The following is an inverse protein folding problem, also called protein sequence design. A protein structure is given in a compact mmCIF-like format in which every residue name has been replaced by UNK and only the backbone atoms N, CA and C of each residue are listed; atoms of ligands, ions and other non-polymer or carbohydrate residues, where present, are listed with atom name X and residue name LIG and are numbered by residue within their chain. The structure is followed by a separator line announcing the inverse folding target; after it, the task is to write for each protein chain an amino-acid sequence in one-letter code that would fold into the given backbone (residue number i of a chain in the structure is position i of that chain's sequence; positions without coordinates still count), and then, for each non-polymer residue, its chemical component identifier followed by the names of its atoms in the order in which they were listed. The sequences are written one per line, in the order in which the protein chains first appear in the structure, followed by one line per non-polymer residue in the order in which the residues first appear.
data_IF_837161490219
#
_entry.id   IF_837161490219
#
_cell.length_a   1.000
_cell.length_b   1.000
_cell.length_c   1.000
_cell.angle_alpha   90.00
_cell.angle_beta   90.00
_cell.angle_gamma   90.00
#
_symmetry.space_group_name_H-M   'P 1'
#
loop_
_entity.id
_entity.type
_entity.pdbx_description
1 polymer ?
#
# COMPACT_ATOMS: atom_id res chain seq x y z
N UNK A 1 -38.10 -20.44 20.60
CA UNK A 1 -38.40 -19.16 19.34
C UNK A 1 -36.96 -19.00 18.52
N UNK A 2 -37.26 -19.45 17.39
CA UNK A 2 -36.06 -19.47 16.42
C UNK A 2 -35.60 -18.15 16.02
N UNK A 3 -34.63 -17.91 16.17
CA UNK A 3 -33.88 -16.44 15.72
C UNK A 3 -33.84 -16.29 14.50
N UNK A 4 -34.37 -16.10 13.41
CA UNK A 4 -33.46 -16.21 12.53
C UNK A 4 -32.70 -15.08 12.47
N UNK A 5 -31.41 -14.88 12.30
CA UNK A 5 -30.46 -13.89 11.73
C UNK A 5 -30.59 -13.40 10.29
N UNK A 6 -31.31 -12.34 10.05
CA UNK A 6 -31.21 -11.79 9.16
C UNK A 6 -29.95 -11.18 8.66
N UNK A 7 -28.87 -11.13 9.32
CA UNK A 7 -27.97 -10.68 9.12
C UNK A 7 -27.11 -11.09 8.01
N UNK A 8 -27.33 -10.51 6.74
CA UNK A 8 -26.17 -10.62 5.51
C UNK A 8 -24.69 -11.40 5.88
N UNK A 9 -25.07 -12.36 5.65
CA UNK A 9 -23.25 -12.47 6.08
C UNK A 9 -22.11 -12.21 5.56
N UNK A 10 -21.44 -11.22 6.49
CA UNK A 10 -20.26 -10.42 6.10
C UNK A 10 -19.30 -10.77 5.56
N UNK A 11 -18.92 -9.65 4.49
CA UNK A 11 -17.62 -10.96 3.40
C UNK A 11 -16.53 -11.09 4.37
N UNK A 12 -16.45 -11.06 5.21
CA UNK A 12 -14.81 -10.93 6.04
C UNK A 12 -15.39 -12.07 7.13
N UNK A 13 -16.98 -12.72 7.80
CA UNK A 13 -16.82 -13.84 8.47
C UNK A 13 -16.08 -14.57 8.44
N UNK A 14 -15.32 -15.08 9.59
CA UNK A 14 -14.27 -16.06 9.32
C UNK A 14 -12.97 -15.49 8.74
N UNK A 15 -12.79 -14.41 8.03
CA UNK A 15 -11.61 -14.04 7.71
C UNK A 15 -10.76 -12.85 8.30
N UNK A 16 -11.57 -12.40 9.58
CA UNK A 16 -10.78 -11.35 10.26
C UNK A 16 -11.11 -11.92 11.77
N UNK A 17 -10.09 -11.45 12.13
CA UNK A 17 -9.12 -12.51 14.05
C UNK A 17 -10.08 -11.24 14.89
N UNK A 18 -11.14 -10.09 14.80
CA UNK A 18 -11.50 -9.36 15.39
C UNK A 18 -13.05 -8.94 14.76
N UNK A 19 -13.87 -10.32 14.24
CA UNK A 19 -14.99 -9.86 13.85
C UNK A 19 -15.94 -10.32 15.19
N UNK A 20 -17.12 -9.20 15.41
CA UNK A 20 -17.80 -9.23 16.18
C UNK A 20 -19.18 -9.38 16.04
N UNK A 21 -19.22 -10.20 14.76
CA UNK A 21 -21.19 -10.96 14.95
C UNK A 21 -21.49 -9.47 13.45
N UNK A 22 -21.53 -8.53 13.53
CA UNK A 22 -21.83 -7.77 12.53
C UNK A 22 -21.33 -7.13 11.81
N UNK A 23 -19.86 -6.94 11.87
CA UNK A 23 -18.67 -6.63 11.35
C UNK A 23 -17.74 -6.43 12.24
N UNK A 24 -16.30 -6.56 11.57
CA UNK A 24 -14.88 -6.53 12.03
C UNK A 24 -14.69 -4.74 12.36
N UNK A 25 -14.18 -4.63 12.98
CA UNK A 25 -12.70 -3.10 13.38
C UNK A 25 -12.60 -2.33 11.82
N UNK A 26 -11.96 -3.10 11.14
CA UNK A 26 -11.27 -3.05 9.72
C UNK A 26 -12.39 -2.19 8.68
N UNK A 27 -13.66 -3.15 8.80
CA UNK A 27 -14.78 -2.82 7.64
C UNK A 27 -15.45 -1.60 7.83
N UNK A 28 -15.47 -1.56 9.46
CA UNK A 28 -16.08 -0.44 9.93
C UNK A 28 -15.33 1.04 9.59
N UNK A 29 -14.25 0.78 10.12
CA UNK A 29 -13.63 1.81 10.10
C UNK A 29 -13.68 2.41 7.83
N UNK A 30 -13.78 1.48 7.49
CA UNK A 30 -13.27 2.08 6.14
C UNK A 30 -15.19 2.01 5.47
N UNK A 31 -15.67 1.69 6.38
CA UNK A 31 -17.47 1.85 5.54
C UNK A 31 -17.77 3.53 6.77
N UNK A 32 -16.62 4.35 7.63
CA UNK A 32 -16.87 5.40 8.38
C UNK A 32 -16.04 5.82 6.95
N UNK A 33 -14.88 5.91 6.71
CA UNK A 33 -14.49 6.86 5.72
C UNK A 33 -15.04 6.93 4.30
N UNK A 34 -15.88 6.17 4.12
CA UNK A 34 -16.45 6.12 3.01
C UNK A 34 -17.46 7.18 3.05
N UNK A 35 -18.26 7.32 4.29
CA UNK A 35 -19.40 7.96 4.80
C UNK A 35 -18.93 9.78 5.14
N UNK A 36 -18.20 9.43 5.48
CA UNK A 36 -17.26 10.94 6.50
C UNK A 36 -16.44 11.31 4.38
N UNK A 37 -16.24 11.15 3.61
CA UNK A 37 -16.11 11.51 2.85
C UNK A 37 -17.09 11.46 1.31
N UNK A 38 -18.25 10.96 1.41
CA UNK A 38 -19.56 11.21 0.94
C UNK A 38 -20.10 12.44 1.63
N UNK A 39 -20.01 12.66 2.44
CA UNK A 39 -20.62 13.87 3.65
C UNK A 39 -19.46 15.03 3.05
N UNK A 40 -18.07 15.00 2.67
CA UNK A 40 -17.52 15.98 2.28
C UNK A 40 -16.77 16.66 3.94
N UNK A 41 -17.10 15.44 4.73
CA UNK A 41 -16.53 16.04 6.12
C UNK A 41 -14.74 16.43 6.73
N UNK A 42 -14.53 15.68 5.21
CA UNK A 42 -12.74 15.97 6.04
C UNK A 42 -12.08 16.09 4.71
N UNK A 43 -11.26 16.96 4.13
CA UNK A 43 -10.84 17.40 2.97
C UNK A 43 -10.38 15.45 2.37
N UNK A 44 -10.23 15.19 1.25
CA UNK A 44 -9.71 14.59 0.41
C UNK A 44 -8.47 13.64 0.82
N UNK A 45 -7.10 15.10 0.84
CA UNK A 45 -5.99 14.47 1.51
C UNK A 45 -6.08 13.89 2.87
N UNK A 46 -7.24 13.77 3.47
CA UNK A 46 -7.23 12.87 5.06
C UNK A 46 -7.75 11.31 4.50
N UNK A 47 -8.03 11.14 3.26
CA UNK A 47 -8.11 9.91 2.94
C UNK A 47 -7.31 9.51 1.94
N UNK A 48 -6.28 10.50 1.32
CA UNK A 48 -5.46 10.18 0.63
C UNK A 48 -3.79 9.67 1.29
N UNK A 49 -4.40 7.87 1.08
CA UNK A 49 -3.55 7.17 2.19
C UNK A 49 -2.05 7.51 1.50
N UNK A 50 -1.38 8.51 1.93
CA UNK A 50 0.03 8.43 1.51
C UNK A 50 0.87 7.32 1.67
N UNK A 51 1.22 6.59 0.59
CA UNK A 51 2.12 4.97 0.31
C UNK A 51 3.30 5.37 0.54
N UNK A 52 3.72 6.09 0.81
CA UNK A 52 5.43 6.29 1.03
C UNK A 52 5.29 7.86 2.26
N UNK A 53 6.20 7.24 3.00
CA UNK A 53 6.46 8.11 3.71
C UNK A 53 7.94 8.94 3.99
N UNK A 54 8.10 10.39 4.54
CA UNK A 54 9.66 11.26 4.69
C UNK A 54 10.54 10.01 4.90
N UNK A 55 11.46 9.91 4.38
CA UNK A 55 13.05 8.79 4.80
C UNK A 55 12.64 7.46 3.79
N UNK A 56 11.64 7.07 3.67
CA UNK A 56 11.57 5.56 2.93
C UNK A 56 12.25 5.39 1.76
N UNK A 57 13.12 4.43 1.38
CA UNK A 57 13.92 4.36 0.27
C UNK A 57 12.91 3.53 -0.91
N UNK A 58 12.85 4.60 -2.20
CA UNK A 58 12.24 4.09 -3.38
C UNK A 58 12.93 3.79 -4.47
N UNK A 59 12.48 2.75 -5.28
CA UNK A 59 13.28 2.79 -6.84
C UNK A 59 12.13 3.08 -7.97
N UNK A 60 12.77 3.32 -8.75
CA UNK A 60 11.64 3.74 -10.41
C UNK A 60 11.23 2.11 -10.55
N UNK A 61 10.19 1.99 -10.89
CA UNK A 61 9.09 0.98 -11.81
C UNK A 61 9.92 1.11 -13.33
N UNK A 62 10.33 -0.36 -13.46
CA UNK A 62 10.81 -1.05 -14.79
C UNK A 62 11.18 -0.34 -15.85
N UNK A 63 9.24 0.10 -16.10
CA UNK A 63 9.35 0.76 -17.13
C UNK A 63 9.87 2.49 -17.47
N UNK A 64 10.81 2.92 -16.19
CA UNK A 64 11.51 3.69 -16.40
C UNK A 64 12.80 3.65 -16.26
N UNK A 65 13.40 4.63 -16.87
CA UNK A 65 15.34 4.30 -17.11
C UNK A 65 16.03 4.41 -15.95
N UNK A 66 15.54 5.13 -14.97
CA UNK A 66 16.03 5.64 -13.79
C UNK A 66 16.25 3.98 -12.90
N UNK A 67 17.68 3.93 -12.68
CA UNK A 67 18.18 2.81 -12.16
C UNK A 67 18.90 3.14 -10.21
N UNK A 68 18.71 4.11 -10.19
CA UNK A 68 19.01 4.77 -8.71
C UNK A 68 18.43 4.54 -7.47
N UNK A 69 18.34 4.45 -6.31
CA UNK A 69 17.64 4.39 -5.16
C UNK A 69 17.62 5.93 -4.87
N UNK A 70 15.95 6.31 -4.59
CA UNK A 70 15.89 7.69 -4.52
C UNK A 70 15.31 7.39 -2.84
N UNK A 71 15.27 8.75 -1.95
CA UNK A 71 14.85 8.82 -0.63
C UNK A 71 13.70 9.86 -0.63
N UNK A 72 12.32 9.22 -0.31
CA UNK A 72 11.21 10.49 -0.11
C UNK A 72 11.48 11.61 0.72
N UNK A 73 11.66 12.83 0.38
CA UNK A 73 11.55 13.88 0.87
C UNK A 73 10.15 14.11 1.87
N UNK A 74 9.21 14.54 0.63
CA UNK A 74 7.81 15.08 1.26
C UNK A 74 6.27 14.32 0.56
N UNK A 75 5.48 14.24 0.52
CA UNK A 75 4.18 13.72 -0.34
C UNK A 75 4.18 15.52 -0.40
N UNK A 76 3.14 15.20 -1.55
CA UNK A 76 2.61 16.43 -2.44
C UNK A 76 1.19 15.61 -2.77
N UNK A 77 0.44 16.60 -3.25
CA UNK A 77 -1.12 16.34 -3.48
C UNK A 77 -1.30 16.01 -5.04
N UNK A 78 -2.05 15.05 -5.43
CA UNK A 78 -2.68 14.13 -6.45
C UNK A 78 -1.01 13.13 -6.58
N UNK A 79 -1.35 12.61 -5.35
CA UNK A 79 -0.53 11.39 -5.19
C UNK A 79 1.12 11.59 -5.82
N UNK A 80 1.53 12.51 -5.78
CA UNK A 80 3.18 12.96 -5.78
C UNK A 80 4.41 13.00 -5.23
N UNK A 81 5.48 12.51 -4.93
CA UNK A 81 6.38 12.70 -4.21
C UNK A 81 7.61 13.71 -4.58
N UNK A 82 8.38 14.19 -3.72
CA UNK A 82 9.58 15.01 -3.78
C UNK A 82 10.29 13.65 -3.29
N UNK A 83 11.55 13.70 -4.12
CA UNK A 83 13.01 13.15 -3.71
C UNK A 83 13.60 13.60 -3.05
N UNK A 84 14.90 13.53 -2.17
CA UNK A 84 15.67 13.80 -1.84
C UNK A 84 16.61 14.93 -2.75
N UNK A 85 16.52 14.37 -4.00
CA UNK A 85 17.20 14.80 -4.85
C UNK A 85 16.78 16.07 -5.95
N UNK A 86 15.64 16.32 -5.53
CA UNK A 86 14.62 17.19 -5.89
C UNK A 86 14.26 16.83 -7.24
N UNK A 87 13.88 15.84 -7.59
CA UNK A 87 12.68 15.23 -8.08
C UNK A 87 11.67 14.89 -7.38
N UNK A 88 10.93 14.97 -8.94
CA UNK A 88 9.40 14.61 -8.59
C UNK A 88 8.87 13.52 -9.09
N UNK A 89 8.13 12.36 -8.45
CA UNK A 89 7.68 10.99 -8.70
C UNK A 89 6.30 10.58 -8.37
N UNK A 90 5.19 10.26 -9.34
CA UNK A 90 3.76 9.88 -8.86
C UNK A 90 4.06 8.24 -8.58
N UNK A 91 3.26 8.02 -7.56
CA UNK A 91 2.47 7.43 -6.51
C UNK A 91 3.10 5.66 -7.90
N UNK A 92 2.51 5.87 -8.93
CA UNK A 92 2.54 4.42 -9.61
C UNK A 92 3.72 4.38 -10.15
N UNK A 93 5.16 4.93 -10.24
CA UNK A 93 6.39 5.04 -11.41
C UNK A 93 7.17 4.58 -10.13
N UNK A 94 6.67 4.38 -8.55
CA UNK A 94 7.94 4.32 -7.96
C UNK A 94 7.14 2.92 -6.88
N UNK A 95 8.42 2.10 -6.11
CA UNK A 95 7.68 1.02 -4.92
C UNK A 95 9.14 1.33 -3.84
N UNK A 96 8.50 0.62 -2.98
CA UNK A 96 9.68 0.44 -1.89
C UNK A 96 11.21 -0.35 -2.23
N UNK A 97 12.23 0.03 -2.15
CA UNK A 97 13.42 -0.04 -2.44
C UNK A 97 13.91 -1.67 -1.30
N UNK A 98 14.08 -2.45 -2.02
CA UNK A 98 14.81 -3.93 -1.37
C UNK A 98 15.68 -3.25 -0.53
N UNK A 99 15.78 -4.30 0.49
CA UNK A 99 17.41 -4.45 1.85
C UNK A 99 18.61 -4.30 0.68
N UNK A 100 18.80 -5.44 -0.60
CA UNK A 100 19.45 -5.26 -1.45
C UNK A 100 20.02 -4.18 -1.95
N UNK A 101 19.12 -3.21 -2.61
CA UNK A 101 19.11 -1.98 -3.41
C UNK A 101 19.79 -0.68 -2.75
N UNK A 102 18.82 -0.93 -1.24
CA UNK A 102 19.50 0.08 -0.57
C UNK A 102 21.11 -0.59 -0.15
N UNK A 103 21.67 -1.63 0.18
CA UNK A 103 23.32 -1.51 0.30
C UNK A 103 23.64 -1.17 -1.16
N UNK A 104 23.33 -1.75 -2.33
CA UNK A 104 24.05 -1.54 -3.65
C UNK A 104 23.70 0.09 -4.16
N UNK A 105 22.94 0.62 -3.53
CA UNK A 105 22.57 1.77 -4.21
C UNK A 105 22.13 1.89 -5.50
N UNK A 106 21.57 0.75 -6.13
CA UNK A 106 21.20 0.40 -7.22
C UNK A 106 20.06 -0.33 -7.65
N UNK A 107 18.98 -0.30 -8.51
CA UNK A 107 17.83 -0.84 -8.77
C UNK A 107 17.86 -2.43 -9.35
N UNK A 108 17.61 -3.47 -8.76
CA UNK A 108 17.52 -4.37 -9.09
C UNK A 108 17.19 -5.06 -10.71
N UNK A 109 17.57 -5.61 -11.36
CA UNK A 109 17.07 -5.37 -12.84
C UNK A 109 16.08 -6.62 -12.63
N UNK A 110 15.10 -6.16 -13.75
CA UNK A 110 13.88 -6.39 -13.66
C UNK A 110 13.71 -8.21 -14.09
N UNK A 111 14.64 -9.07 -14.23
CA UNK A 111 14.87 -10.08 -14.20
C UNK A 111 14.88 -11.36 -12.91
N UNK A 112 15.91 -10.58 -12.20
CA UNK A 112 16.11 -10.66 -10.64
C UNK A 112 15.20 -10.20 -10.08
N UNK A 113 14.22 -9.59 -10.03
CA UNK A 113 12.68 -9.24 -9.67
C UNK A 113 12.06 -9.89 -9.69
N UNK A 114 11.67 -10.12 -10.93
CA UNK A 114 10.58 -11.93 -11.35
C UNK A 114 11.02 -12.84 -11.03
N UNK A 115 12.58 -13.50 -10.60
CA UNK A 115 12.87 -14.29 -10.29
C UNK A 115 12.31 -14.65 -8.36
N UNK A 116 13.30 -13.69 -7.53
CA UNK A 116 12.71 -13.37 -6.10
C UNK A 116 11.13 -13.10 -5.94
N UNK A 117 10.49 -13.01 -6.87
CA UNK A 117 8.94 -12.48 -6.50
C UNK A 117 8.20 -14.20 -6.22
N UNK A 118 8.95 -15.13 -7.68
CA UNK A 118 8.52 -16.40 -7.41
C UNK A 118 8.86 -17.00 -6.75
N UNK A 119 10.16 -17.09 -6.01
CA UNK A 119 11.01 -17.62 -5.02
C UNK A 119 10.28 -17.50 -3.42
N UNK A 120 9.55 -15.86 -3.26
CA UNK A 120 8.82 -15.81 -2.03
C UNK A 120 7.72 -16.35 -1.95
N UNK A 121 7.12 -15.98 -3.28
CA UNK A 121 6.24 -17.17 -3.41
C UNK A 121 5.62 -18.22 -3.30
N UNK A 122 6.92 -19.00 -3.85
CA UNK A 122 6.78 -20.29 -3.76
C UNK A 122 7.33 -20.60 -1.73
N UNK A 123 7.59 -19.73 -1.31
CA UNK A 123 7.48 -20.21 0.30
C UNK A 123 6.91 -19.53 1.20
N UNK A 124 6.18 -19.13 0.53
CA UNK A 124 4.62 -18.44 1.54
C UNK A 124 3.53 -19.59 1.31
N UNK A 125 3.32 -20.37 0.01
CA UNK A 125 2.55 -21.84 -0.07
C UNK A 125 2.89 -23.12 0.45
N UNK A 126 4.62 -22.85 1.25
CA UNK A 126 4.97 -24.20 1.61
C UNK A 126 4.81 -23.43 3.10
N UNK A 127 4.58 -22.83 3.89
CA UNK A 127 4.78 -22.44 5.01
C UNK A 127 3.08 -22.28 5.46
#
# INVERSE_FOLDING_TARGET
MNTESNLAQHPCENKCTKFEGEQCKTCLIQDIEKKEFNLGLAPDSEYVKCQFVEGDFVVFMPHIVYDGVYQIDAFQPAEYYWLTNGQLAHKTDIRLATDIEIQAKERTPADVLKHLNRVNKAKREVS
#
